data_IF_048961086373
#
_entry.id   IF_048961086373
#
_cell.length_a   1.000
_cell.length_b   1.000
_cell.length_c   1.000
_cell.angle_alpha   90.00
_cell.angle_beta   90.00
_cell.angle_gamma   90.00
#
_symmetry.space_group_name_H-M   'P 1'
#
loop_
_entity.id
_entity.type
_entity.pdbx_description
1 polymer ?
#
# COMPACT_ATOMS: atom_id res chain seq x y z
N UNK A 1 33.78 21.03 -11.72
CA UNK A 1 33.50 19.85 -10.89
C UNK A 1 32.08 19.58 -10.56
N UNK A 2 31.27 18.56 -10.64
CA UNK A 2 29.81 18.87 -11.02
C UNK A 2 29.96 17.49 -9.33
N UNK A 3 29.37 18.14 -8.23
CA UNK A 3 28.93 17.40 -7.18
C UNK A 3 28.59 15.97 -7.28
N UNK A 4 29.01 14.95 -6.91
CA UNK A 4 28.51 13.65 -6.84
C UNK A 4 26.68 13.84 -6.22
N UNK A 5 25.32 14.10 -6.93
CA UNK A 5 24.31 13.87 -6.70
C UNK A 5 24.07 12.77 -5.23
N UNK A 6 23.93 13.32 -4.10
CA UNK A 6 23.37 12.31 -3.12
C UNK A 6 22.67 11.10 -3.07
N UNK A 7 23.14 9.76 -2.88
CA UNK A 7 22.27 9.05 -2.98
C UNK A 7 20.34 9.25 -2.32
N UNK A 8 19.50 9.04 -3.44
CA UNK A 8 17.99 8.98 -2.46
C UNK A 8 17.61 8.24 -2.99
N UNK A 9 15.89 8.14 -2.68
CA UNK A 9 15.13 7.12 -3.72
C UNK A 9 13.60 8.09 -4.20
N UNK A 10 12.58 7.63 -5.30
CA UNK A 10 11.77 8.59 -5.42
C UNK A 10 11.00 7.70 -5.78
N UNK A 11 9.95 7.67 -5.30
CA UNK A 11 8.47 7.03 -5.82
C UNK A 11 8.29 7.68 -7.32
N UNK A 12 7.79 6.74 -8.10
CA UNK A 12 7.62 7.28 -9.64
C UNK A 12 5.91 6.58 -9.46
N UNK A 13 5.49 5.41 -9.02
CA UNK A 13 4.00 5.29 -8.72
C UNK A 13 3.46 4.32 -7.53
N UNK A 14 2.21 5.12 -7.38
CA UNK A 14 1.35 4.57 -6.41
C UNK A 14 0.24 3.79 -6.27
N UNK A 15 0.06 2.53 -5.97
CA UNK A 15 -1.59 1.87 -6.22
C UNK A 15 -2.05 1.39 -4.91
N UNK A 16 -3.03 1.89 -4.52
CA UNK A 16 -3.55 1.44 -3.75
C UNK A 16 -5.20 0.60 -4.26
N UNK A 17 -5.18 -0.45 -3.83
CA UNK A 17 -5.87 -1.61 -4.53
C UNK A 17 -6.17 -2.82 -3.18
N UNK A 18 -7.48 -2.94 -3.11
CA UNK A 18 -7.61 -4.41 -2.37
C UNK A 18 -6.71 -3.89 -0.58
N UNK A 19 -6.54 -3.57 -0.17
CA UNK A 19 -6.38 -3.14 1.50
C UNK A 19 -4.88 -3.07 1.47
N UNK A 20 -4.14 -3.02 0.30
CA UNK A 20 -2.60 -2.66 0.04
C UNK A 20 -2.49 -1.52 -0.85
N UNK A 21 -1.49 -0.89 -0.24
CA UNK A 21 -0.52 -0.17 -1.15
C UNK A 21 0.74 -0.71 -1.73
N UNK A 22 0.28 -0.77 -3.15
CA UNK A 22 2.02 -0.90 -3.77
C UNK A 22 2.53 0.52 -4.60
N UNK A 23 4.33 0.85 -3.67
CA UNK A 23 4.52 1.58 -3.86
C UNK A 23 5.62 1.44 -4.32
N UNK A 24 6.15 1.86 -6.27
CA UNK A 24 7.41 1.75 -7.18
C UNK A 24 7.48 2.76 -6.75
N UNK A 25 9.12 2.78 -7.05
CA UNK A 25 10.05 3.97 -7.68
C UNK A 25 11.45 3.50 -7.79
N UNK A 26 12.40 4.60 -7.81
CA UNK A 26 13.56 4.19 -7.78
C UNK A 26 14.86 4.71 -7.25
N UNK A 27 15.96 4.35 -7.63
CA UNK A 27 17.04 4.68 -6.52
C UNK A 27 18.58 5.74 -7.21
N UNK A 28 18.79 5.96 -7.02
CA UNK A 28 19.63 6.91 -8.07
C UNK A 28 20.92 7.09 -6.51
N UNK A 29 22.08 7.31 -7.26
CA UNK A 29 23.40 7.51 -6.33
C UNK A 29 24.31 6.61 -5.93
N UNK A 30 23.70 5.35 -5.93
CA UNK A 30 24.19 3.95 -5.52
C UNK A 30 25.03 3.26 -6.90
N UNK A 31 26.05 3.18 -6.66
CA UNK A 31 26.57 1.98 -7.96
C UNK A 31 25.98 0.54 -7.73
N UNK A 32 25.79 0.20 -6.94
CA UNK A 32 25.11 -1.18 -7.05
C UNK A 32 23.99 -1.57 -5.76
N UNK A 33 22.72 -0.92 -6.49
CA UNK A 33 21.57 -1.30 -5.44
C UNK A 33 20.97 -2.19 -5.84
N UNK A 34 20.83 -3.49 -6.67
CA UNK A 34 20.52 -4.34 -6.41
C UNK A 34 20.95 -5.53 -5.53
N UNK A 35 22.08 -5.43 -4.79
CA UNK A 35 21.97 -5.92 -3.61
C UNK A 35 22.40 -4.82 -2.03
N UNK A 36 22.06 -4.86 -1.05
CA UNK A 36 21.43 -6.40 0.03
C UNK A 36 19.71 -7.05 -0.03
N UNK A 37 19.28 -7.40 0.76
CA UNK A 37 17.78 -7.44 1.07
C UNK A 37 17.16 -5.95 1.18
N UNK A 38 16.25 -5.11 0.67
CA UNK A 38 16.19 -3.72 0.66
C UNK A 38 15.15 -4.29 1.23
N UNK A 39 14.33 -3.11 2.27
CA UNK A 39 13.16 -2.63 3.21
C UNK A 39 12.77 -1.39 2.97
N UNK A 40 11.67 -1.34 2.60
CA UNK A 40 10.57 -0.11 2.63
C UNK A 40 10.36 0.00 4.27
N UNK A 41 10.80 1.44 4.74
CA UNK A 41 10.66 1.98 6.32
C UNK A 41 9.65 2.81 6.18
N UNK A 42 8.52 2.56 7.22
CA UNK A 42 7.00 3.55 7.17
C UNK A 42 7.53 4.00 8.64
N UNK A 43 7.70 5.01 8.68
CA UNK A 43 7.73 5.99 10.03
C UNK A 43 6.69 7.05 10.22
N UNK A 44 6.16 6.79 11.32
CA UNK A 44 4.90 7.94 11.78
C UNK A 44 5.80 8.99 12.09
N UNK A 45 5.15 9.81 11.81
CA UNK A 45 5.75 11.50 11.58
C UNK A 45 5.78 12.27 12.92
N UNK A 46 6.69 12.18 14.01
CA UNK A 46 6.73 12.38 15.41
C UNK A 46 6.46 11.74 16.04
N UNK A 47 6.46 10.38 15.54
CA UNK A 47 6.69 9.14 16.41
C UNK A 47 7.49 8.16 15.83
N UNK A 48 9.08 8.32 16.18
CA UNK A 48 10.18 7.63 15.36
C UNK A 48 10.33 6.67 15.75
N UNK A 49 9.68 5.92 17.06
CA UNK A 49 9.55 5.02 17.29
C UNK A 49 8.58 3.65 16.94
N UNK A 50 7.58 4.43 16.12
CA UNK A 50 6.58 4.04 15.20
C UNK A 50 7.11 3.18 14.35
N UNK A 51 7.48 2.19 13.49
CA UNK A 51 8.27 2.30 12.65
C UNK A 51 7.93 0.69 11.92
N UNK A 52 7.31 0.57 11.02
CA UNK A 52 6.96 -0.17 10.02
C UNK A 52 8.53 -0.60 8.95
N UNK A 53 8.07 -1.95 8.87
CA UNK A 53 9.27 -2.49 8.13
C UNK A 53 8.72 -4.04 6.90
N UNK A 54 8.72 -3.53 5.15
CA UNK A 54 8.57 -4.34 4.33
C UNK A 54 9.63 -4.97 3.64
N UNK A 55 9.60 -5.61 2.45
CA UNK A 55 10.39 -6.10 1.70
C UNK A 55 10.19 -5.23 0.85
N UNK A 56 11.12 -4.86 0.06
CA UNK A 56 11.26 -3.53 -0.82
C UNK A 56 12.33 -4.09 -1.63
N UNK A 57 12.31 -4.90 -2.66
CA UNK A 57 13.21 -5.87 -3.71
C UNK A 57 13.64 -4.55 -4.44
N UNK A 58 15.08 -4.79 -4.82
CA UNK A 58 15.23 -3.62 -5.91
C UNK A 58 16.32 -4.40 -6.98
N UNK A 59 15.60 -3.86 -8.01
CA UNK A 59 15.88 -4.74 -9.03
C UNK A 59 16.19 -3.35 -10.78
N UNK A 60 17.28 -3.19 -11.25
CA UNK A 60 17.66 -2.57 -12.01
C UNK A 60 17.72 -1.26 -11.54
N UNK A 61 18.26 -0.87 -10.09
CA UNK A 61 17.66 0.81 -9.68
C UNK A 61 16.19 1.20 -9.40
N UNK A 62 15.08 0.42 -9.92
CA UNK A 62 13.82 -0.13 -9.22
C UNK A 62 13.62 -0.42 -8.34
N UNK A 63 12.67 0.34 -7.64
CA UNK A 63 12.15 -0.86 -6.34
C UNK A 63 10.55 -1.13 -6.15
N UNK A 64 9.90 -2.28 -5.49
CA UNK A 64 8.79 -2.82 -5.38
C UNK A 64 7.99 -2.67 -4.32
N UNK A 65 7.50 -2.16 -3.28
CA UNK A 65 6.87 -2.70 -2.06
C UNK A 65 5.61 -2.42 -1.46
N UNK A 66 4.68 -3.60 -1.32
CA UNK A 66 3.76 -3.58 -0.75
C UNK A 66 3.68 -3.41 0.51
N UNK A 67 2.59 -2.78 0.79
CA UNK A 67 1.70 -1.76 2.58
C UNK A 67 0.65 -2.23 3.05
N UNK A 68 0.74 -2.98 3.53
CA UNK A 68 -0.94 -2.97 4.15
C UNK A 68 -1.85 -1.85 4.77
N UNK A 69 -3.24 -1.74 4.48
CA UNK A 69 -3.10 -0.61 4.80
C UNK A 69 -4.48 -0.69 6.16
N UNK A 70 -4.08 -1.63 6.74
CA UNK A 70 -4.53 -1.75 8.61
C UNK A 70 -3.14 -1.50 9.23
N UNK A 71 -1.85 -1.75 8.62
CA UNK A 71 -0.96 -0.99 9.47
C UNK A 71 -0.55 0.21 9.64
N UNK A 72 -1.39 1.05 9.06
CA UNK A 72 -1.28 2.39 8.64
C UNK A 72 -2.19 3.17 9.46
N UNK A 73 -3.25 2.20 10.19
CA UNK A 73 -3.53 2.52 11.24
C UNK A 73 -2.89 3.22 12.32
N UNK A 74 -2.77 4.90 12.45
CA UNK A 74 -2.03 5.38 14.10
C UNK A 74 -2.61 4.90 14.92
N UNK A 75 -1.88 4.50 16.12
CA UNK A 75 -3.09 4.46 17.72
C UNK A 75 -3.67 5.44 17.36
N UNK A 76 -5.18 4.91 18.24
CA UNK A 76 -6.21 6.13 18.37
C UNK A 76 -5.63 7.18 19.10
N UNK A 77 -5.36 8.22 18.34
CA UNK A 77 -5.41 10.22 19.23
C UNK A 77 -6.78 10.30 19.06
N UNK A 78 -7.35 10.77 20.56
CA UNK A 78 -8.18 11.71 20.38
C UNK A 78 -8.14 13.09 19.69
N UNK A 79 -8.83 13.40 18.78
CA UNK A 79 -8.97 14.59 18.07
C UNK A 79 -7.79 15.29 17.25
N UNK A 80 -6.92 14.80 16.52
CA UNK A 80 -5.66 15.48 16.12
C UNK A 80 -5.95 14.99 14.30
N UNK A 81 -4.81 15.77 13.78
CA UNK A 81 -5.28 15.32 12.42
C UNK A 81 -4.53 14.52 11.76
N UNK A 82 -4.85 14.00 10.77
CA UNK A 82 -4.08 12.70 9.90
C UNK A 82 -3.01 12.51 10.41
N UNK A 83 -2.56 11.10 10.48
CA UNK A 83 -1.17 10.48 10.97
C UNK A 83 -0.83 10.72 9.60
N UNK A 84 0.68 11.10 9.45
CA UNK A 84 1.50 11.26 8.20
C UNK A 84 2.72 10.17 8.21
N UNK A 85 2.89 9.66 7.30
CA UNK A 85 3.57 8.78 7.35
C UNK A 85 4.65 9.02 6.04
N UNK A 86 6.08 9.01 6.53
CA UNK A 86 7.18 9.18 6.06
C UNK A 86 7.74 8.04 5.12
N UNK A 87 8.16 7.83 4.36
CA UNK A 87 8.98 6.34 3.71
C UNK A 87 10.26 7.16 3.48
N UNK A 88 11.11 5.93 3.90
CA UNK A 88 12.38 5.44 3.80
C UNK A 88 12.62 4.52 3.10
N UNK A 89 13.81 4.07 2.13
CA UNK A 89 14.61 2.49 1.89
C UNK A 89 15.55 2.79 2.31
N UNK A 90 16.11 1.18 2.86
CA UNK A 90 17.55 0.87 3.44
C UNK A 90 17.64 -0.17 3.05
N UNK A 91 18.74 -0.51 3.14
CA UNK A 91 19.34 -2.08 3.31
C UNK A 91 18.91 -2.70 4.56
N UNK A 92 18.80 -3.95 4.72
CA UNK A 92 18.02 -4.56 6.06
C UNK A 92 19.73 -4.53 6.85
N UNK A 93 19.08 -4.08 8.20
CA UNK A 93 20.17 -4.09 9.38
C UNK A 93 21.41 -3.12 9.22
N UNK A 94 20.90 -1.80 8.37
CA UNK A 94 21.71 -0.87 7.69
C UNK A 94 21.00 0.51 8.61
N UNK A 95 21.66 1.15 9.09
CA UNK A 95 21.72 2.10 9.54
C UNK A 95 21.22 3.80 8.51
N UNK A 96 21.84 3.54 7.66
CA UNK A 96 21.66 4.44 6.39
C UNK A 96 20.45 4.42 5.81
N UNK A 97 19.13 5.56 5.99
CA UNK A 97 17.98 4.83 5.86
C UNK A 97 18.12 6.33 4.37
N UNK A 98 17.24 5.99 3.14
CA UNK A 98 17.19 6.90 2.01
C UNK A 98 15.86 7.18 1.84
N UNK A 99 15.91 9.04 2.12
CA UNK A 99 14.74 9.73 2.25
C UNK A 99 14.00 9.08 0.79
N UNK A 100 12.54 8.69 0.79
CA UNK A 100 11.74 8.31 -0.40
C UNK A 100 11.28 9.68 -0.84
N UNK A 101 11.52 10.41 -1.51
CA UNK A 101 10.43 11.85 -1.89
C UNK A 101 10.01 11.91 -3.37
N UNK A 102 9.25 12.63 -3.23
CA UNK A 102 8.32 12.65 -3.99
C UNK A 102 8.68 13.19 -5.60
N UNK A 103 7.94 12.53 -6.27
CA UNK A 103 7.14 12.67 -7.32
C UNK A 103 5.69 11.91 -7.11
N UNK A 104 4.93 12.26 -5.95
CA UNK A 104 3.41 11.92 -5.92
C UNK A 104 2.46 12.63 -6.90
N UNK A 105 2.79 14.01 -7.05
CA UNK A 105 2.37 14.56 -7.97
C UNK A 105 1.89 14.40 -9.54
N UNK A 106 2.54 13.31 -9.78
CA UNK A 106 2.16 12.89 -11.47
C UNK A 106 1.98 11.32 -11.47
N UNK A 107 1.18 10.95 -10.33
CA UNK A 107 0.61 9.33 -10.32
C UNK A 107 -1.14 10.08 -11.44
N UNK A 108 -0.96 9.58 -12.90
CA UNK A 108 -1.68 9.57 -13.55
C UNK A 108 -2.81 8.51 -13.57
N UNK A 109 -3.66 8.77 -13.07
CA UNK A 109 -4.60 7.44 -12.04
C UNK A 109 -5.53 8.11 -11.24
N UNK A 110 -5.42 9.24 -10.96
CA UNK A 110 -7.05 10.07 -10.38
C UNK A 110 -8.22 9.76 -11.32
N UNK A 111 -9.32 8.76 -10.84
CA UNK A 111 -10.11 8.67 -11.32
C UNK A 111 -11.05 10.12 -10.50
N UNK A 112 -11.66 11.04 -11.52
CA UNK A 112 -11.80 12.49 -11.08
C UNK A 112 -13.33 11.88 -10.37
N UNK A 113 -13.26 11.99 -9.25
CA UNK A 113 -14.63 12.50 -8.09
C UNK A 113 -14.68 13.63 -8.14
N UNK A 114 -14.88 14.28 -8.72
CA UNK A 114 -15.46 15.72 -8.63
C UNK A 114 -16.87 15.73 -8.39
N UNK A 115 -17.10 15.48 -7.12
CA UNK A 115 -18.62 15.71 -6.21
C UNK A 115 -18.52 16.33 -5.33
N UNK A 116 -18.37 17.66 -5.43
CA UNK A 116 -19.19 18.76 -4.59
C UNK A 116 -20.13 19.84 -5.60
N UNK A 117 -21.55 19.15 -5.95
CA UNK A 117 -21.94 19.78 -6.74
C UNK A 117 -22.61 20.61 -5.78
N UNK A 118 -22.31 22.19 -5.33
CA UNK A 118 -22.76 23.16 -4.81
C UNK A 118 -23.98 23.39 -6.03
N UNK A 119 -25.43 23.00 -6.04
CA UNK A 119 -26.61 23.34 -6.96
C UNK A 119 -27.19 24.53 -5.82
N UNK A 120 -27.21 25.85 -5.94
CA UNK A 120 -27.77 26.91 -5.36
C UNK A 120 -29.11 27.35 -6.11
N UNK A 121 -30.31 26.83 -6.31
CA UNK A 121 -31.22 26.67 -7.59
C UNK A 121 -32.64 26.50 -7.37
N UNK A 122 -33.42 27.10 -6.21
CA UNK A 122 -34.58 26.68 -6.38
C UNK A 122 -36.16 26.34 -8.14
N UNK A 123 -36.52 25.65 -7.56
CA UNK A 123 -38.04 25.50 -8.80
C UNK A 123 -38.92 24.63 -8.05
N UNK A 124 -40.16 25.08 -7.73
CA UNK A 124 -40.89 24.64 -7.21
C UNK A 124 -41.44 23.11 -8.29
N UNK A 125 -41.31 21.74 -7.41
CA UNK A 125 -42.80 20.84 -8.14
C UNK A 125 -42.80 19.64 -7.83
N UNK A 126 -43.76 19.39 -6.30
CA UNK A 126 -44.42 18.23 -6.13
C UNK A 126 -44.66 17.22 -7.61
N UNK A 127 -44.24 15.96 -6.81
CA UNK A 127 -44.90 14.61 -7.07
C UNK A 127 -44.65 13.45 -6.29
N UNK A 128 -44.95 13.00 -5.59
CA UNK A 128 -44.68 11.21 -5.33
C UNK A 128 -45.17 10.06 -6.11
N UNK A 129 -43.92 8.92 -6.61
CA UNK A 129 -44.91 8.07 -6.41
C UNK A 129 -43.46 7.32 -7.14
N UNK A 130 -43.18 5.87 -7.08
CA UNK A 130 -42.33 4.92 -7.48
C UNK A 130 -41.60 3.85 -7.29
N UNK A 131 -42.49 3.43 -6.22
CA UNK A 131 -41.46 2.07 -5.31
C UNK A 131 -41.24 1.17 -6.84
N UNK A 132 -40.19 0.59 -6.42
CA UNK A 132 -39.34 -0.08 -7.29
C UNK A 132 -38.51 -1.58 -6.36
N UNK A 133 -39.69 -2.61 -6.20
CA UNK A 133 -39.21 -3.72 -5.23
C UNK A 133 -38.10 -4.33 -6.44
N UNK A 134 -37.19 -4.83 -5.43
CA UNK A 134 -36.42 -5.75 -5.72
C UNK A 134 -35.79 -6.67 -4.48
N UNK A 135 -37.11 -7.74 -4.69
CA UNK A 135 -36.47 -9.36 -4.01
C UNK A 135 -35.22 -9.98 -4.87
N UNK A 136 -34.01 -10.27 -4.26
CA UNK A 136 -34.48 -11.86 -4.25
C UNK A 136 -32.90 -11.99 -3.60
N UNK A 137 -33.00 -13.35 -2.71
CA UNK A 137 -31.49 -14.12 -2.22
C UNK A 137 -31.16 -14.93 -2.93
N UNK A 138 -29.66 -15.24 -2.25
CA UNK A 138 -28.81 -15.94 -2.71
C UNK A 138 -27.58 -15.91 -2.25
N UNK A 139 -27.49 -16.67 -0.82
CA UNK A 139 -26.79 -17.87 -0.22
C UNK A 139 -25.37 -17.56 -0.05
N UNK A 140 -24.64 -18.05 0.92
CA UNK A 140 -23.17 -18.21 0.95
C UNK A 140 -22.81 -19.35 0.60
N UNK A 141 -21.16 -19.13 0.17
CA UNK A 141 -20.16 -20.24 -0.11
C UNK A 141 -19.70 -20.84 0.50
N UNK A 142 -19.95 -21.93 1.22
CA UNK A 142 -19.36 -22.75 2.24
C UNK A 142 -18.69 -24.02 1.84
N UNK A 143 -17.39 -24.46 2.29
CA UNK A 143 -16.51 -25.60 2.15
C UNK A 143 -15.68 -25.40 1.26
N UNK A 144 -13.91 -25.41 1.50
CA UNK A 144 -13.23 -26.08 0.94
C UNK A 144 -12.86 -27.53 1.17
N UNK A 145 -12.88 -28.28 0.43
CA UNK A 145 -12.69 -29.98 0.52
C UNK A 145 -11.48 -30.04 1.06
N UNK A 146 -10.77 -30.97 1.97
CA UNK A 146 -9.65 -31.33 2.69
C UNK A 146 -9.15 -32.33 1.22
N UNK A 147 -7.70 -32.19 1.19
CA UNK A 147 -6.80 -32.91 0.73
C UNK A 147 -6.66 -34.50 0.94
N UNK A 148 -6.39 -35.68 -0.27
CA UNK A 148 -6.14 -36.65 0.19
C UNK A 148 -5.29 -37.21 1.08
N UNK A 149 -5.10 -38.34 1.93
CA UNK A 149 -3.76 -38.43 2.82
C UNK A 149 -3.67 -39.65 1.72
N UNK A 150 -2.32 -39.56 1.46
CA UNK A 150 -1.62 -41.07 0.50
C UNK A 150 -1.62 -41.92 1.56
N UNK A 151 -1.72 -43.50 0.67
CA UNK A 151 -1.68 -44.81 1.31
C UNK A 151 0.18 -44.91 1.14
N UNK A 152 0.96 -45.47 2.36
CA UNK A 152 2.19 -45.34 2.05
C UNK A 152 2.59 -47.10 3.33
N UNK A 153 2.10 -48.32 2.40
CA UNK A 153 3.12 -49.13 2.85
C UNK A 153 4.03 -49.21 4.57
N UNK A 154 3.87 -49.66 5.10
CA UNK A 154 3.75 -51.52 5.49
C UNK A 154 4.86 -51.73 4.92
N UNK A 155 5.40 -52.39 6.05
CA UNK A 155 6.02 -53.90 6.15
C UNK A 155 6.71 -54.14 7.60
N UNK A 156 6.57 -55.20 8.19
CA UNK A 156 6.80 -56.00 9.01
C UNK A 156 5.64 -56.96 9.81
N UNK A 157 6.21 -58.35 9.48
CA UNK A 157 6.85 -58.80 10.87
C UNK A 157 7.93 -60.07 10.40
N UNK A 158 8.29 -60.53 11.43
CA UNK A 158 8.97 -62.00 11.82
C UNK A 158 7.78 -62.92 12.40
#
# INVERSE_FOLDING_TARGET
MKRPKRAHAEVAQVWPRDGVIRVVGRVHGLPEPDAPPWELLVVLRGHDDVLLRYRAPVRGGGFDAVVPVGDLVPPPAADGPPAVWDLYLAAAGQERRLRVGRRLDDIRGKKKDHGVSRSAGGGRGSRHRGQALLHDQGQPLDRVPPAPRGAGRGVRPC
#
